data_IF_884392137720
#
_entry.id   IF_884392137720
#
_cell.length_a   1.000
_cell.length_b   1.000
_cell.length_c   1.000
_cell.angle_alpha   90.00
_cell.angle_beta   90.00
_cell.angle_gamma   90.00
#
_symmetry.space_group_name_H-M   'P 1'
#
loop_
_entity.id
_entity.type
_entity.pdbx_description
1 polymer ?
#
# COMPACT_ATOMS: atom_id res chain seq x y z
N UNK A 1 17.65 -8.61 1.47
CA UNK A 1 17.50 -7.34 0.89
C UNK A 1 17.29 -6.20 1.84
N UNK A 2 17.16 -5.53 1.98
CA UNK A 2 16.78 -4.57 2.92
C UNK A 2 16.31 -3.02 2.41
N UNK A 3 15.40 -2.55 3.18
CA UNK A 3 14.58 -1.13 3.04
C UNK A 3 15.16 -0.45 3.80
N UNK A 4 15.94 0.27 4.42
CA UNK A 4 15.99 1.33 5.54
C UNK A 4 16.87 -0.01 6.19
N UNK A 5 15.84 -0.19 7.66
CA UNK A 5 16.60 -0.88 8.58
C UNK A 5 15.08 -2.42 8.63
N UNK A 6 14.18 -2.03 7.57
CA UNK A 6 13.47 -3.34 7.23
C UNK A 6 14.38 -4.61 6.43
N UNK A 7 14.02 -5.59 6.80
CA UNK A 7 14.93 -6.67 5.89
C UNK A 7 14.03 -7.47 5.96
N UNK A 8 14.35 -8.38 4.64
CA UNK A 8 13.35 -8.82 3.65
C UNK A 8 13.71 -9.93 3.45
N UNK A 9 14.88 -10.61 4.09
CA UNK A 9 15.14 -11.52 3.45
C UNK A 9 16.08 -11.54 2.34
N UNK A 10 16.55 -12.74 1.46
CA UNK A 10 17.68 -13.09 0.67
C UNK A 10 16.72 -12.86 -0.47
N UNK A 11 15.76 -13.66 -0.38
CA UNK A 11 15.19 -13.84 -1.70
C UNK A 11 13.44 -13.50 -1.37
N UNK A 12 13.20 -12.35 -1.16
CA UNK A 12 11.91 -12.30 -0.45
C UNK A 12 11.16 -12.30 -1.67
N UNK A 13 9.29 -12.37 -1.40
CA UNK A 13 8.28 -13.24 -2.26
C UNK A 13 7.23 -11.56 -1.77
N UNK A 14 6.98 -10.75 -2.40
CA UNK A 14 5.69 -9.76 -2.29
C UNK A 14 4.67 -9.81 -2.99
N UNK A 15 3.73 -9.76 -1.97
CA UNK A 15 1.95 -9.60 -1.88
C UNK A 15 1.87 -8.28 -3.45
N UNK A 16 2.28 -8.55 -4.09
CA UNK A 16 1.38 -7.19 -5.10
C UNK A 16 0.04 -6.71 -5.42
N UNK A 17 -0.22 -5.48 -4.89
CA UNK A 17 -1.21 -4.82 -4.68
C UNK A 17 -2.34 -5.09 -5.87
N UNK A 18 -3.53 -5.98 -5.55
CA UNK A 18 -4.66 -5.98 -6.24
C UNK A 18 -6.05 -5.55 -6.11
N UNK A 19 -6.66 -4.52 -6.74
CA UNK A 19 -7.96 -4.23 -6.68
C UNK A 19 -8.47 -5.18 -5.85
N UNK A 20 -9.71 -4.93 -5.47
CA UNK A 20 -10.94 -5.62 -4.76
C UNK A 20 -9.85 -7.17 -4.45
N UNK A 21 -8.70 -7.55 -4.48
CA UNK A 21 -8.04 -8.94 -4.23
C UNK A 21 -7.20 -8.95 -3.01
N UNK A 22 -6.27 -7.50 -2.62
CA UNK A 22 -5.18 -7.34 -1.28
C UNK A 22 -6.44 -7.54 -0.06
N UNK A 23 -7.19 -7.31 0.16
CA UNK A 23 -7.77 -6.73 1.43
C UNK A 23 -7.11 -7.46 2.62
N UNK A 24 -7.58 -6.79 3.88
CA UNK A 24 -6.44 -7.45 5.17
C UNK A 24 -6.75 -8.78 5.40
N UNK A 25 -7.98 -9.82 5.03
CA UNK A 25 -7.84 -11.14 5.40
C UNK A 25 -6.85 -11.82 4.38
N UNK A 26 -7.20 -11.32 3.19
CA UNK A 26 -6.07 -12.08 1.91
C UNK A 26 -4.62 -12.07 2.33
N UNK A 27 -4.53 -10.46 2.73
CA UNK A 27 -3.01 -9.77 3.00
C UNK A 27 -2.56 -11.04 3.87
N UNK A 28 -3.28 -10.80 5.32
CA UNK A 28 -2.39 -11.69 6.44
C UNK A 28 -2.78 -13.55 5.74
N UNK A 29 -3.36 -13.89 4.93
CA UNK A 29 -3.38 -15.49 4.43
C UNK A 29 -2.18 -15.74 3.82
N UNK A 30 -1.60 -14.54 2.69
CA UNK A 30 -0.25 -14.47 2.15
C UNK A 30 0.80 -14.85 3.11
N UNK A 31 0.39 -13.74 4.52
CA UNK A 31 1.98 -13.31 5.20
C UNK A 31 1.98 -14.83 5.84
N UNK A 32 1.22 -15.32 6.63
CA UNK A 32 0.84 -16.74 6.78
C UNK A 32 1.76 -17.73 6.16
N UNK A 33 1.45 -18.07 4.72
CA UNK A 33 1.87 -18.80 3.86
C UNK A 33 3.29 -18.16 3.74
N UNK A 34 4.02 -17.17 3.83
CA UNK A 34 5.33 -17.20 3.45
C UNK A 34 5.62 -15.42 2.83
N UNK A 35 4.22 -14.83 2.42
CA UNK A 35 5.09 -13.85 1.85
C UNK A 35 6.17 -12.70 3.03
N UNK A 36 6.76 -11.90 2.15
CA UNK A 36 8.15 -11.38 3.17
C UNK A 36 7.58 -9.72 3.47
N UNK A 37 6.67 -9.14 2.43
CA UNK A 37 5.94 -8.19 2.38
C UNK A 37 4.70 -7.84 1.66
N UNK A 38 3.40 -7.23 2.24
CA UNK A 38 2.84 -7.57 1.72
C UNK A 38 2.15 -6.10 1.60
N UNK A 39 0.85 -5.98 0.15
CA UNK A 39 0.43 -4.35 -0.34
C UNK A 39 -1.38 -3.84 -0.18
N UNK A 40 -1.49 -3.11 0.18
CA UNK A 40 -2.69 -2.55 0.26
C UNK A 40 -2.99 -2.73 -1.07
N UNK A 41 -4.57 -2.51 -1.18
CA UNK A 41 -4.99 -2.25 -2.40
C UNK A 41 -4.13 -1.14 -2.92
N UNK A 42 -3.83 -1.03 -4.33
CA UNK A 42 -3.64 1.03 -4.84
C UNK A 42 -4.43 1.43 -4.49
N UNK A 43 -4.40 3.27 -4.00
CA UNK A 43 -5.02 3.72 -3.48
C UNK A 43 -5.06 5.38 -4.93
N UNK A 44 -5.96 5.55 -4.84
CA UNK A 44 -5.99 6.66 -5.99
C UNK A 44 -6.15 8.07 -4.88
N UNK A 45 -4.73 8.93 -5.51
CA UNK A 45 -4.65 10.66 -4.32
C UNK A 45 -5.42 11.47 -4.74
N UNK A 46 -6.46 10.58 -5.66
CA UNK A 46 -7.76 11.93 -5.90
C UNK A 46 -8.73 11.89 -4.93
N UNK A 47 -8.56 10.43 -4.78
CA UNK A 47 -9.96 9.98 -4.19
C UNK A 47 -9.42 10.21 -2.27
N UNK A 48 -8.28 10.21 -2.01
CA UNK A 48 -7.59 10.35 -0.82
C UNK A 48 -8.04 11.30 -0.33
N UNK A 49 -7.07 12.59 -0.73
CA UNK A 49 -7.44 13.94 -1.02
C UNK A 49 -8.57 14.14 -0.37
N UNK A 50 -9.55 13.82 -1.25
CA UNK A 50 -11.25 14.10 -1.06
C UNK A 50 -12.00 13.39 0.24
N UNK A 51 -11.65 12.62 0.42
CA UNK A 51 -11.64 12.05 1.86
C UNK A 51 -12.60 10.84 1.79
N UNK A 52 -12.95 10.33 0.38
CA UNK A 52 -13.48 9.53 -0.10
C UNK A 52 -13.90 8.10 0.73
N UNK A 53 -14.94 7.85 1.83
CA UNK A 53 -14.91 6.70 2.93
C UNK A 53 -14.13 5.40 2.14
N UNK A 54 -14.43 4.68 1.23
CA UNK A 54 -14.12 3.32 1.18
C UNK A 54 -12.34 3.70 0.32
N UNK A 55 -11.47 3.94 -0.40
CA UNK A 55 -10.73 5.06 0.14
C UNK A 55 -10.26 4.96 1.54
N UNK A 56 -10.24 5.55 2.02
CA UNK A 56 -10.27 5.33 3.25
C UNK A 56 -9.81 4.62 4.04
N UNK A 57 -10.72 3.70 3.78
CA UNK A 57 -10.68 2.12 5.08
C UNK A 57 -9.84 1.36 4.17
N UNK A 58 -8.89 1.59 2.41
CA UNK A 58 -7.87 1.08 2.51
C UNK A 58 -6.68 1.43 3.19
N UNK A 59 -6.62 2.34 3.94
CA UNK A 59 -5.01 2.26 4.42
C UNK A 59 -5.69 1.47 5.87
N UNK A 60 -6.65 0.76 6.36
CA UNK A 60 -6.75 -0.06 7.61
C UNK A 60 -5.35 -0.92 7.44
N UNK A 61 -4.74 -0.84 8.35
CA UNK A 61 -3.49 -1.76 8.55
C UNK A 61 -3.52 -2.45 9.77
N UNK A 62 -2.96 -4.05 10.17
CA UNK A 62 -2.62 -4.60 11.32
C UNK A 62 -1.48 -4.95 11.51
N UNK A 63 -0.81 -4.42 12.74
CA UNK A 63 0.69 -5.27 13.19
C UNK A 63 0.72 -6.28 12.48
N UNK A 64 0.29 -6.98 12.38
CA UNK A 64 0.23 -8.74 11.40
C UNK A 64 0.51 -9.09 10.58
N UNK A 65 0.43 -7.61 9.82
CA UNK A 65 0.67 -7.69 8.35
C UNK A 65 1.96 -7.22 8.07
N UNK A 66 2.65 -7.14 8.85
CA UNK A 66 3.84 -6.19 8.68
C UNK A 66 5.01 -6.76 8.27
N UNK A 67 5.70 -6.52 7.34
CA UNK A 67 5.99 -5.35 7.03
C UNK A 67 4.90 -5.20 5.95
N UNK A 68 4.34 -3.79 5.78
CA UNK A 68 3.16 -3.82 4.92
C UNK A 68 3.08 -2.38 3.87
N UNK A 69 3.24 -2.31 3.03
CA UNK A 69 3.48 -1.15 1.94
C UNK A 69 1.60 -0.95 1.74
N UNK A 70 1.98 0.52 1.69
CA UNK A 70 0.91 1.13 0.86
C UNK A 70 1.21 1.79 -0.08
N UNK A 71 0.36 1.29 -1.14
CA UNK A 71 0.76 2.02 -2.67
C UNK A 71 -0.24 2.96 -3.12
N UNK A 72 0.16 4.31 -3.86
CA UNK A 72 -0.76 4.94 -3.95
C UNK A 72 -0.15 5.66 -5.65
N UNK A 73 -1.30 6.09 -6.31
CA UNK A 73 -0.84 6.20 -7.73
C UNK A 73 -1.99 7.96 -8.08
N UNK A 74 -1.36 8.43 -8.71
CA UNK A 74 -1.93 9.89 -9.31
C UNK A 74 -1.60 10.49 -10.45
N UNK A 75 -1.72 11.73 -10.77
CA UNK A 75 -1.38 12.48 -11.95
C UNK A 75 -0.69 13.39 -11.54
N UNK A 76 -0.53 14.22 -10.69
CA UNK A 76 0.14 15.59 -10.33
C UNK A 76 1.35 15.22 -9.23
N UNK A 77 1.75 16.22 -9.00
CA UNK A 77 2.83 16.57 -7.79
C UNK A 77 2.15 16.98 -6.70
N UNK A 78 1.69 18.12 -6.87
CA UNK A 78 0.62 18.35 -5.71
C UNK A 78 -0.40 17.52 -4.88
N UNK A 79 -0.96 16.92 -5.76
CA UNK A 79 -1.77 15.94 -5.07
C UNK A 79 -1.26 14.51 -4.65
N UNK A 80 -0.27 14.25 -5.32
CA UNK A 80 0.37 12.96 -4.61
C UNK A 80 1.04 13.55 -3.36
N UNK A 81 1.77 14.71 -2.95
CA UNK A 81 2.14 15.36 -1.83
C UNK A 81 0.93 14.91 -1.03
N UNK A 82 -0.09 15.59 -1.01
CA UNK A 82 -0.70 15.29 -0.16
C UNK A 82 -1.57 14.21 0.00
N UNK A 83 -1.27 13.00 -1.07
CA UNK A 83 -1.90 12.23 -0.25
C UNK A 83 -0.58 11.45 0.36
N UNK A 84 0.37 11.55 0.21
CA UNK A 84 1.60 11.03 0.74
C UNK A 84 1.48 11.09 2.19
N UNK A 85 1.38 12.53 2.76
CA UNK A 85 1.13 12.87 4.26
C UNK A 85 -0.01 11.99 4.68
N UNK A 86 -0.84 11.95 4.40
CA UNK A 86 -2.12 11.27 4.83
C UNK A 86 -2.15 9.61 4.82
N UNK A 87 -1.21 9.07 3.94
CA UNK A 87 -0.60 8.09 4.15
C UNK A 87 0.22 7.65 5.15
N UNK A 88 0.74 8.77 5.11
CA UNK A 88 2.21 8.72 6.54
C UNK A 88 0.98 8.73 7.90
N UNK A 89 -0.07 9.38 8.08
CA UNK A 89 -0.39 8.92 9.15
C UNK A 89 -0.80 7.35 9.59
N UNK A 90 -1.05 6.74 8.73
CA UNK A 90 -1.57 5.38 8.89
C UNK A 90 -0.47 4.48 9.47
N UNK A 91 0.83 5.12 9.26
CA UNK A 91 1.86 3.97 9.12
C UNK A 91 2.19 3.06 9.22
N UNK A 92 2.14 2.95 7.61
CA UNK A 92 2.71 1.97 6.75
C UNK A 92 4.40 1.88 7.01
N UNK A 93 4.72 0.78 6.81
CA UNK A 93 6.46 0.18 7.12
C UNK A 93 6.67 1.28 5.33
N UNK A 94 6.28 1.06 4.27
CA UNK A 94 6.77 1.69 2.60
C UNK A 94 5.57 2.18 2.54
N UNK A 95 5.91 3.41 1.58
CA UNK A 95 4.60 4.25 0.89
C UNK A 95 5.23 3.93 -0.56
N UNK A 96 4.52 3.15 -1.32
CA UNK A 96 5.19 3.00 -2.74
C UNK A 96 4.02 3.33 -3.66
N UNK A 97 5.17 4.09 -4.88
CA UNK A 97 4.21 5.21 -5.75
C UNK A 97 4.24 4.35 -7.03
N UNK A 98 2.94 4.11 -7.73
CA UNK A 98 2.81 3.52 -8.91
C UNK A 98 3.13 4.56 -9.85
N UNK A 99 3.77 4.47 -10.70
CA UNK A 99 3.96 5.22 -12.24
C UNK A 99 3.65 4.03 -13.34
N UNK A 100 2.72 3.36 -13.41
CA UNK A 100 2.34 2.79 -14.39
C UNK A 100 1.19 1.89 -14.33
N UNK A 101 0.16 2.48 -13.88
CA UNK A 101 -1.28 2.23 -13.61
C UNK A 101 -2.28 2.97 -15.28
N UNK A 102 -2.49 1.91 -15.75
CA UNK A 102 -3.23 2.23 -17.27
C UNK A 102 -4.69 3.01 -16.77
N UNK A 103 -5.12 3.20 -15.54
CA UNK A 103 -6.65 3.00 -15.34
C UNK A 103 -6.85 4.39 -15.96
N UNK A 104 -8.02 4.92 -16.88
CA UNK A 104 -8.83 5.59 -17.42
C UNK A 104 -9.53 6.81 -16.32
N UNK A 105 -9.47 7.59 -16.48
CA UNK A 105 -9.90 8.95 -15.40
C UNK A 105 -11.19 9.69 -15.46
#
# INVERSE_FOLDING_TARGET
>A
MKIRNIDLGKYPIFLAPMEDVTDPAFRLMCKKFGADMVYTEFVSADALIRSVGKTMQKLNINDEERPVAIQIYGRDTETMVEAAKIVEEAHPDILDINFGCPVKR
#
